data_IF_641451685972
#
_entry.id   IF_641451685972
#
_cell.length_a   1.000
_cell.length_b   1.000
_cell.length_c   1.000
_cell.angle_alpha   90.00
_cell.angle_beta   90.00
_cell.angle_gamma   90.00
#
_symmetry.space_group_name_H-M   'P 1'
#
loop_
_entity.id
_entity.type
_entity.pdbx_description
1 polymer ?
#
# COMPACT_ATOMS: atom_id res chain seq x y z
N UNK A 1 7.74 14.11 8.12
CA UNK A 1 6.62 12.78 8.26
C UNK A 1 5.23 12.58 9.47
N UNK A 2 5.22 13.15 10.55
CA UNK A 2 4.31 13.98 11.49
C UNK A 2 3.10 14.76 10.40
N UNK A 3 1.96 13.72 10.48
CA UNK A 3 0.69 14.46 10.26
C UNK A 3 0.46 14.22 9.14
N UNK A 4 1.31 13.82 7.60
CA UNK A 4 1.48 13.17 6.33
C UNK A 4 0.57 12.21 6.01
N UNK A 5 -0.33 11.65 5.03
CA UNK A 5 -0.44 10.31 4.66
C UNK A 5 0.88 9.73 3.99
N UNK A 6 1.42 8.90 4.32
CA UNK A 6 1.72 8.01 3.47
C UNK A 6 1.32 7.09 2.11
N UNK A 7 1.84 7.30 1.11
CA UNK A 7 0.95 5.94 -0.09
C UNK A 7 2.42 5.49 -0.86
N UNK A 8 1.87 3.60 -0.96
CA UNK A 8 2.81 2.73 -1.20
C UNK A 8 2.30 2.15 -1.87
N UNK A 9 3.10 1.25 -2.95
CA UNK A 9 2.37 0.75 -4.39
C UNK A 9 3.58 -0.61 -4.44
N UNK A 10 3.90 -1.60 -5.40
CA UNK A 10 4.55 -2.17 -5.68
C UNK A 10 4.07 -1.99 -7.42
N UNK A 11 5.45 -2.56 -8.46
CA UNK A 11 5.86 -2.33 -9.22
C UNK A 11 5.67 -3.57 -10.45
N UNK A 12 5.42 -3.37 -11.48
CA UNK A 12 5.31 -4.53 -12.26
C UNK A 12 5.87 -6.01 -12.41
N UNK A 13 7.06 -6.32 -11.35
CA UNK A 13 8.35 -7.02 -11.35
C UNK A 13 7.40 -7.65 -10.40
N UNK A 14 6.18 -7.71 -9.50
CA UNK A 14 5.49 -8.17 -8.73
C UNK A 14 6.55 -9.05 -7.81
N UNK A 15 6.89 -8.27 -6.47
CA UNK A 15 7.80 -8.56 -5.60
C UNK A 15 7.14 -10.23 -4.27
N UNK A 16 7.91 -10.29 -4.08
CA UNK A 16 7.24 -11.19 -3.08
C UNK A 16 6.70 -11.18 -1.71
N UNK A 17 5.69 -11.48 -1.01
CA UNK A 17 5.53 -11.35 -0.38
C UNK A 17 6.58 -10.58 1.01
N UNK A 18 7.11 -11.57 1.27
CA UNK A 18 8.43 -11.84 2.17
C UNK A 18 9.14 -10.55 2.19
N UNK A 19 9.61 -9.83 0.31
CA UNK A 19 10.11 -9.15 0.50
C UNK A 19 9.88 -7.44 0.58
N UNK A 20 8.26 -7.20 0.18
CA UNK A 20 7.25 -6.13 0.97
C UNK A 20 7.32 -6.18 2.51
N UNK A 21 7.23 -7.33 2.75
CA UNK A 21 7.05 -7.36 4.20
C UNK A 21 8.61 -7.22 4.80
N UNK A 22 9.95 -7.22 4.57
CA UNK A 22 11.43 -6.82 4.63
C UNK A 22 11.56 -5.23 4.41
N UNK A 23 11.16 -4.95 3.31
CA UNK A 23 11.28 -3.57 3.20
C UNK A 23 10.15 -2.99 4.39
N UNK A 24 8.92 -3.20 4.39
CA UNK A 24 8.60 -2.10 5.67
C UNK A 24 8.62 -2.38 6.95
N UNK A 25 9.36 -3.70 7.01
CA UNK A 25 9.88 -3.75 8.36
C UNK A 25 11.29 -3.10 8.64
N UNK A 26 11.95 -2.82 7.66
CA UNK A 26 13.03 -1.68 7.77
C UNK A 26 13.06 -0.36 8.06
N UNK A 27 11.54 0.17 7.49
CA UNK A 27 10.91 1.18 7.72
C UNK A 27 10.43 1.35 9.02
N UNK A 28 9.92 0.63 9.62
CA UNK A 28 9.19 0.14 10.88
C UNK A 28 10.53 0.41 12.08
N UNK A 29 11.54 -0.57 12.03
CA UNK A 29 12.66 -0.69 12.57
C UNK A 29 13.47 0.41 13.13
N UNK A 30 13.18 1.65 11.78
CA UNK A 30 13.73 2.73 11.94
C UNK A 30 12.71 3.92 12.40
N UNK A 31 11.56 3.08 13.29
CA UNK A 31 10.43 4.41 13.87
C UNK A 31 9.63 5.18 12.50
N UNK A 32 10.07 4.82 11.33
CA UNK A 32 9.31 5.52 10.00
C UNK A 32 7.92 5.17 9.77
N UNK A 33 7.49 4.23 10.42
CA UNK A 33 6.28 3.96 9.62
C UNK A 33 4.77 4.29 10.51
N UNK A 34 5.06 4.64 11.73
CA UNK A 34 4.73 5.15 13.34
C UNK A 34 4.07 6.57 12.63
N UNK A 35 5.08 7.32 12.11
CA UNK A 35 5.56 8.82 12.01
C UNK A 35 3.98 8.94 11.05
N UNK A 36 3.27 8.10 10.03
CA UNK A 36 2.13 8.17 9.52
C UNK A 36 0.81 7.76 10.06
N UNK A 37 0.09 8.82 10.17
CA UNK A 37 -1.50 8.76 10.47
C UNK A 37 -2.22 7.73 9.80
N UNK A 38 -1.87 7.51 8.49
CA UNK A 38 -2.47 6.84 7.26
C UNK A 38 -1.25 6.48 6.79
N UNK A 39 -2.00 5.28 6.04
CA UNK A 39 -1.45 4.46 4.69
C UNK A 39 -2.06 4.15 3.59
N UNK A 40 -2.22 4.66 2.51
CA UNK A 40 -2.67 4.63 1.30
C UNK A 40 -1.94 3.16 0.64
N UNK A 41 -2.09 2.36 0.18
CA UNK A 41 -1.45 0.90 -0.40
C UNK A 41 -2.55 0.68 -2.12
N UNK A 42 -1.81 0.97 -2.50
CA UNK A 42 -1.75 0.86 -3.77
C UNK A 42 -2.18 -0.50 -4.38
N UNK A 43 -3.14 -1.09 -5.46
CA UNK A 43 -3.66 -2.58 -5.43
C UNK A 43 -2.27 -3.16 -6.08
N UNK A 44 -1.89 -4.04 -5.54
CA UNK A 44 -0.79 -5.05 -6.48
C UNK A 44 -1.29 -5.52 -7.81
N UNK A 45 -0.40 -5.13 -8.50
CA UNK A 45 -0.09 -5.47 -9.95
C UNK A 45 0.03 -7.04 -9.78
N UNK A 46 -0.94 -7.94 -10.78
CA UNK A 46 -0.78 -9.64 -9.76
C UNK A 46 -0.52 -10.31 -11.71
N UNK A 47 0.10 -8.80 -12.67
CA UNK A 47 -0.42 -10.19 -13.79
C UNK A 47 1.10 -8.65 -14.43
N UNK A 48 1.74 -9.70 -15.30
CA UNK A 48 3.00 -9.11 -15.95
C UNK A 48 2.78 -9.84 -17.11
N UNK A 49 3.89 -9.36 -18.60
CA UNK A 49 4.13 -10.56 -19.40
C UNK A 49 5.05 -11.80 -19.04
N UNK A 50 5.90 -11.53 -17.58
CA UNK A 50 6.90 -12.50 -17.12
C UNK A 50 6.11 -13.15 -16.29
N UNK A 51 5.19 -12.62 -15.85
CA UNK A 51 4.49 -13.15 -14.95
C UNK A 51 2.53 -13.51 -14.82
N UNK A 52 2.46 -14.59 -15.91
CA UNK A 52 1.12 -14.33 -16.05
C UNK A 52 0.20 -14.86 -15.41
N UNK A 53 -0.30 -14.69 -13.80
CA UNK A 53 -0.49 -15.62 -13.22
C UNK A 53 -2.44 -15.29 -13.56
N UNK A 54 -2.75 -17.03 -13.81
CA UNK A 54 -4.50 -16.92 -13.19
C UNK A 54 -4.96 -16.57 -12.61
N UNK A 55 -6.35 -16.18 -12.52
CA UNK A 55 -7.44 -15.69 -11.80
C UNK A 55 -6.95 -15.63 -10.73
N UNK A 56 -7.31 -17.04 -9.93
CA UNK A 56 -6.94 -17.66 -8.87
C UNK A 56 -5.83 -17.32 -8.09
N UNK A 57 -4.50 -17.13 -9.00
CA UNK A 57 -3.47 -17.17 -8.38
C UNK A 57 -3.45 -15.44 -8.39
N UNK A 58 -3.80 -14.61 -8.71
CA UNK A 58 -3.87 -13.34 -8.84
C UNK A 58 -4.72 -12.50 -8.06
N UNK A 59 -5.31 -13.43 -7.32
CA UNK A 59 -6.15 -13.22 -5.74
C UNK A 59 -5.29 -14.02 -4.67
N UNK A 60 -4.86 -14.68 -4.66
CA UNK A 60 -4.07 -15.37 -3.71
C UNK A 60 -2.46 -14.69 -3.48
N UNK A 61 -2.14 -14.07 -4.85
CA UNK A 61 -0.97 -13.12 -4.96
C UNK A 61 -1.34 -11.71 -3.86
N UNK A 62 -2.55 -11.63 -4.17
CA UNK A 62 -2.72 -9.83 -3.90
C UNK A 62 -3.34 -9.85 -2.36
N UNK A 63 -4.13 -11.46 -2.01
CA UNK A 63 -4.23 -11.66 -0.29
C UNK A 63 -3.01 -11.60 0.20
N UNK A 64 -1.34 -12.32 -0.21
CA UNK A 64 -0.55 -12.56 0.45
C UNK A 64 0.17 -10.82 0.41
N UNK A 65 0.56 -10.14 -0.49
CA UNK A 65 0.63 -8.90 -0.49
C UNK A 65 -0.01 -7.91 0.80
N UNK A 66 -1.29 -7.75 0.91
CA UNK A 66 -1.83 -7.54 2.05
C UNK A 66 -1.97 -7.80 3.64
N UNK A 67 -1.50 -8.96 3.32
CA UNK A 67 -1.41 -9.91 4.93
C UNK A 67 -0.01 -9.44 5.48
N UNK A 68 1.12 -9.73 4.27
CA UNK A 68 2.66 -8.97 4.93
C UNK A 68 2.64 -7.37 4.70
N UNK A 69 1.93 -6.59 4.54
CA UNK A 69 1.68 -4.69 4.84
C UNK A 69 0.98 -5.21 6.09
N UNK A 70 -0.15 -5.58 6.39
CA UNK A 70 -0.89 -5.42 7.83
C UNK A 70 0.17 -6.23 8.61
N UNK A 71 0.79 -7.41 8.21
CA UNK A 71 1.65 -8.07 9.57
C UNK A 71 2.74 -6.61 9.88
N UNK A 72 3.66 -5.77 9.15
CA UNK A 72 4.48 -4.78 9.24
C UNK A 72 3.69 -3.71 10.15
N UNK A 73 2.27 -3.28 9.77
CA UNK A 73 1.66 -2.40 10.11
C UNK A 73 1.45 -2.70 11.90
N UNK A 74 0.93 -4.36 12.10
CA UNK A 74 0.55 -4.18 13.26
C UNK A 74 1.79 -4.63 13.92
N UNK A 75 3.04 -4.78 13.83
CA UNK A 75 4.28 -4.70 14.50
C UNK A 75 4.94 -3.37 14.74
N UNK A 76 4.61 -2.64 13.81
CA UNK A 76 5.36 -1.36 14.05
C UNK A 76 4.58 -0.06 13.92
N UNK A 77 3.52 0.29 13.78
CA UNK A 77 2.55 1.05 13.57
C UNK A 77 0.94 0.73 13.83
N UNK A 78 0.47 -0.05 15.19
CA UNK A 78 -0.52 -0.64 14.83
C UNK A 78 -1.83 0.27 14.93
N UNK A 79 -1.55 1.84 14.83
CA UNK A 79 -2.89 2.90 15.05
C UNK A 79 -2.55 3.49 13.61
N UNK A 80 -1.95 2.78 12.62
CA UNK A 80 -2.11 3.83 11.54
C UNK A 80 -3.19 3.32 10.78
N UNK A 81 -3.91 4.18 10.50
CA UNK A 81 -4.91 3.84 9.39
C UNK A 81 -4.72 2.84 7.69
N UNK A 82 -4.65 1.95 7.49
CA UNK A 82 -4.41 1.68 6.39
C UNK A 82 -5.43 1.35 5.70
N UNK A 83 -5.55 2.10 4.33
CA UNK A 83 -6.47 2.05 3.23
C UNK A 83 -5.45 1.07 2.33
N UNK A 84 -6.17 -0.22 2.00
CA UNK A 84 -5.65 -0.58 0.75
C UNK A 84 -6.83 -0.71 -0.72
N UNK A 85 -5.88 -1.31 -1.40
CA UNK A 85 -6.57 -1.20 -3.29
C UNK A 85 -6.96 0.05 -3.71
N UNK A 86 -6.19 0.80 -3.30
CA UNK A 86 -6.56 2.21 -4.08
C UNK A 86 -5.80 2.06 -5.11
N UNK A 87 -6.42 2.82 -6.41
CA UNK A 87 -6.13 2.72 -8.46
C UNK A 87 -5.39 3.99 -8.22
N UNK A 88 -3.80 3.40 -7.93
CA UNK A 88 -2.67 4.03 -7.63
C UNK A 88 -1.96 2.99 -8.03
N UNK A 89 -0.34 3.43 -8.70
CA UNK A 89 0.74 2.78 -9.21
C UNK A 89 0.79 1.87 -10.29
N UNK A 90 1.03 0.22 -10.39
CA UNK A 90 1.23 -0.12 -11.28
C UNK A 90 -0.04 -1.18 -11.93
N UNK A 91 -0.86 -0.75 -11.51
CA UNK A 91 -2.85 -1.24 -11.97
C UNK A 91 -3.29 -0.04 -12.44
N UNK A 92 -4.04 -0.52 -13.52
CA UNK A 92 -5.31 0.56 -14.48
C UNK A 92 -6.47 0.21 -13.86
N UNK A 93 -7.48 1.32 -13.85
CA UNK A 93 -6.68 2.98 -13.68
C UNK A 93 -6.40 3.39 -12.83
N UNK A 94 -5.12 4.07 -13.21
CA UNK A 94 -4.29 5.09 -12.33
C UNK A 94 -4.56 6.74 -11.97
N UNK A 95 -4.61 6.67 -10.80
CA UNK A 95 -5.25 7.86 -10.04
C UNK A 95 -4.15 9.29 -9.99
N UNK A 96 -3.77 9.86 -10.27
CA UNK A 96 -3.35 11.01 -9.43
C UNK A 96 -2.93 11.45 -8.90
N UNK A 97 -1.92 11.17 -7.53
CA UNK A 97 -1.68 11.73 -6.56
C UNK A 97 -0.75 12.57 -6.05
N UNK A 98 -0.59 13.95 -5.69
CA UNK A 98 0.24 15.32 -5.62
C UNK A 98 0.56 14.84 -4.30
N UNK A 99 2.20 14.92 -4.87
CA UNK A 99 2.97 14.55 -3.30
C UNK A 99 3.28 15.98 -2.99
N UNK A 100 3.11 16.46 -1.50
CA UNK A 100 2.97 17.64 -1.04
C UNK A 100 1.88 18.32 -0.99
N UNK A 101 0.16 17.81 -1.67
CA UNK A 101 -0.75 18.00 -1.66
C UNK A 101 -1.41 17.79 -0.71
N UNK A 102 -2.98 18.02 -0.43
CA UNK A 102 -3.58 17.98 0.66
C UNK A 102 -4.50 16.42 0.66
N UNK A 103 -4.21 15.91 1.77
CA UNK A 103 -5.25 14.42 1.49
C UNK A 103 -5.99 14.14 2.64
N UNK A 104 -7.23 13.64 2.59
CA UNK A 104 -8.10 13.83 3.84
C UNK A 104 -8.00 11.87 3.48
N UNK A 105 -8.51 11.13 4.59
CA UNK A 105 -8.59 10.11 4.40
C UNK A 105 -9.57 9.72 5.58
N UNK A 106 -11.24 9.07 5.49
CA UNK A 106 -11.91 8.88 6.40
C UNK A 106 -12.62 7.51 5.98
N UNK A 107 -11.82 6.45 6.85
CA UNK A 107 -11.90 4.93 6.68
C UNK A 107 -13.64 4.94 6.95
N UNK A 108 -14.49 5.32 8.04
CA UNK A 108 -15.41 5.06 8.58
C UNK A 108 -16.77 5.32 7.20
N UNK A 109 -16.11 6.61 6.37
CA UNK A 109 -17.13 6.74 5.18
C UNK A 109 -16.59 5.90 3.89
N UNK A 110 -15.50 5.26 3.98
CA UNK A 110 -14.75 4.75 2.58
C UNK A 110 -14.22 5.96 2.13
N UNK A 111 -13.94 7.16 2.35
CA UNK A 111 -14.09 8.38 1.48
C UNK A 111 -12.41 8.88 1.28
N UNK A 112 -11.44 8.40 0.17
CA UNK A 112 -10.06 9.69 -0.04
C UNK A 112 -10.48 10.87 -0.73
N UNK A 113 -10.18 11.85 -0.11
CA UNK A 113 -10.28 13.36 -0.97
C UNK A 113 -8.56 13.78 -1.11
N UNK A 114 -8.74 13.88 -2.35
CA UNK A 114 -7.23 14.64 -2.64
C UNK A 114 -7.90 16.06 -3.35
N UNK A 115 -6.64 17.10 -2.67
CA UNK A 115 -6.82 18.29 -3.22
C UNK A 115 -5.10 18.81 -3.77
N UNK A 116 -5.49 19.54 -5.22
CA UNK A 116 -4.35 19.94 -5.71
C UNK A 116 -4.39 21.15 -5.50
#
# INVERSE_FOLDING_TARGET
>A
YAGNVLFLETSEDMPRAEDVYWILRGMGERGLLRQFPALLMGRAKAWSFEKPLGARERDLYRRRQREAVLRALGQYAPDTMAVFDVDLGHTDPQLVVPVGGRVRVDGPTRRITVTY
#
